data_IF_839046227370
#
_entry.id   IF_839046227370
#
_cell.length_a   1.000
_cell.length_b   1.000
_cell.length_c   1.000
_cell.angle_alpha   90.00
_cell.angle_beta   90.00
_cell.angle_gamma   90.00
#
_symmetry.space_group_name_H-M   'P 1'
#
loop_
_entity.id
_entity.type
_entity.pdbx_description
1 polymer ?
#
# COMPACT_ATOMS: atom_id res chain seq x y z
N UNK A 1 23.99 -46.36 -9.83
CA UNK A 1 23.27 -45.33 -10.30
C UNK A 1 22.92 -44.53 -9.33
N UNK A 2 23.17 -43.34 -9.12
CA UNK A 2 22.75 -41.61 -8.30
C UNK A 2 21.63 -41.89 -7.22
N UNK A 3 22.14 -42.42 -6.06
CA UNK A 3 21.80 -41.87 -5.03
C UNK A 3 21.71 -39.62 -4.76
N UNK A 4 20.44 -39.22 -5.19
CA UNK A 4 20.24 -37.89 -5.09
C UNK A 4 19.35 -37.14 -4.73
N UNK A 5 19.86 -36.49 -3.99
CA UNK A 5 18.86 -35.07 -4.02
C UNK A 5 17.42 -35.26 -2.76
N UNK A 6 17.95 -35.52 -1.29
CA UNK A 6 16.94 -34.24 -0.26
C UNK A 6 17.86 -34.48 0.54
N UNK A 7 18.73 -33.94 0.28
CA UNK A 7 19.66 -33.19 2.00
C UNK A 7 18.52 -32.48 3.05
N UNK A 8 18.18 -33.63 4.12
CA UNK A 8 17.18 -33.04 5.14
C UNK A 8 17.17 -31.88 5.84
N UNK A 9 16.10 -31.17 5.44
CA UNK A 9 15.85 -29.78 6.26
C UNK A 9 15.81 -30.30 7.57
N UNK A 10 16.87 -30.65 8.39
CA UNK A 10 17.10 -30.80 10.11
C UNK A 10 17.63 -29.75 10.75
N UNK A 11 16.75 -28.99 11.79
CA UNK A 11 17.07 -28.27 12.35
C UNK A 11 17.57 -29.07 13.88
N UNK A 12 18.94 -28.19 14.63
CA UNK A 12 19.32 -28.49 15.55
C UNK A 12 18.44 -28.74 16.44
N UNK A 13 18.56 -29.90 17.41
CA UNK A 13 17.88 -30.10 18.39
C UNK A 13 17.30 -29.29 19.39
N UNK A 14 18.30 -28.34 20.25
CA UNK A 14 18.32 -27.52 20.55
C UNK A 14 17.34 -26.40 20.14
N UNK A 15 17.47 -25.98 19.13
CA UNK A 15 16.53 -25.06 18.22
C UNK A 15 15.10 -25.43 18.34
N UNK A 16 14.96 -26.78 17.58
CA UNK A 16 13.24 -27.40 17.80
C UNK A 16 12.89 -27.13 18.58
N UNK A 17 13.48 -27.36 20.19
CA UNK A 17 13.04 -27.56 21.15
C UNK A 17 12.49 -26.08 21.62
N UNK A 18 13.47 -25.11 21.55
CA UNK A 18 13.10 -23.67 21.77
C UNK A 18 12.23 -23.26 20.94
N UNK A 19 12.46 -23.23 19.59
CA UNK A 19 11.03 -22.67 18.98
C UNK A 19 9.77 -23.48 19.18
N UNK A 20 9.69 -24.85 19.66
CA UNK A 20 8.06 -25.40 20.00
C UNK A 20 7.59 -24.50 21.12
N UNK A 21 8.26 -24.19 21.84
CA UNK A 21 8.01 -24.16 23.01
C UNK A 21 7.89 -22.56 22.95
N UNK A 22 8.71 -22.05 22.03
CA UNK A 22 8.45 -20.31 21.79
C UNK A 22 7.05 -20.21 21.26
N UNK A 23 6.68 -21.15 19.87
CA UNK A 23 5.81 -21.14 19.22
C UNK A 23 4.21 -21.49 19.75
N UNK A 24 4.37 -22.22 21.01
CA UNK A 24 3.65 -22.74 21.62
C UNK A 24 2.92 -21.76 22.32
N UNK A 25 3.34 -20.70 22.74
CA UNK A 25 3.13 -19.06 23.69
C UNK A 25 2.98 -17.72 22.82
N UNK A 26 3.57 -17.67 22.10
CA UNK A 26 3.44 -16.54 21.03
C UNK A 26 2.41 -16.36 20.35
N UNK A 27 1.80 -15.28 20.44
CA UNK A 27 0.70 -14.79 19.36
C UNK A 27 1.15 -14.45 17.97
N UNK A 28 2.78 -14.01 17.88
CA UNK A 28 3.07 -13.33 17.02
C UNK A 28 4.31 -14.35 16.71
N UNK A 29 5.44 -14.15 15.39
CA UNK A 29 6.29 -14.52 15.76
C UNK A 29 7.61 -13.98 14.61
N UNK A 30 8.65 -13.35 14.61
CA UNK A 30 9.52 -12.29 13.61
C UNK A 30 10.45 -13.00 13.54
N UNK A 31 11.29 -13.25 12.37
CA UNK A 31 12.59 -13.71 12.27
C UNK A 31 13.33 -13.23 11.62
N UNK A 32 14.38 -12.66 12.24
CA UNK A 32 15.33 -11.57 11.58
C UNK A 32 16.87 -12.48 11.13
N UNK A 33 16.56 -13.16 9.50
CA UNK A 33 16.96 -13.89 8.53
C UNK A 33 18.54 -13.55 9.10
N UNK A 34 18.79 -12.29 9.17
CA UNK A 34 20.37 -11.77 8.92
C UNK A 34 21.21 -12.14 10.07
N UNK A 35 20.72 -11.71 11.49
CA UNK A 35 21.09 -12.63 12.58
C UNK A 35 20.57 -13.35 12.74
N UNK A 36 19.67 -14.59 12.10
CA UNK A 36 19.44 -16.01 12.65
C UNK A 36 18.87 -15.72 14.05
N UNK A 37 18.19 -15.28 14.55
CA UNK A 37 17.38 -14.35 15.62
C UNK A 37 15.79 -14.56 15.42
N UNK A 38 14.80 -15.55 16.50
CA UNK A 38 13.39 -15.44 16.51
C UNK A 38 13.00 -15.21 17.84
N UNK A 39 12.00 -13.84 17.47
CA UNK A 39 11.08 -13.49 18.43
C UNK A 39 9.70 -13.57 18.45
N UNK A 40 9.30 -14.41 19.21
CA UNK A 40 7.67 -14.02 19.72
C UNK A 40 7.26 -13.43 21.05
N UNK A 41 6.16 -12.59 20.73
CA UNK A 41 5.12 -11.91 20.91
C UNK A 41 4.15 -13.07 22.05
N UNK A 42 4.70 -12.59 23.32
CA UNK A 42 4.13 -13.21 24.58
C UNK A 42 3.50 -12.13 25.37
N UNK A 43 1.94 -12.30 25.06
CA UNK A 43 1.53 -10.89 25.99
C UNK A 43 1.84 -9.97 25.52
N UNK A 44 2.29 -8.79 26.31
CA UNK A 44 3.12 -8.04 25.87
C UNK A 44 4.14 -7.78 26.21
N UNK A 45 5.12 -8.31 26.14
CA UNK A 45 6.33 -9.03 26.15
C UNK A 45 6.76 -9.82 25.06
N UNK A 46 8.17 -9.17 24.65
CA UNK A 46 8.86 -10.14 23.45
C UNK A 46 10.14 -11.34 24.29
N UNK A 47 10.19 -12.37 23.91
CA UNK A 47 10.82 -13.49 23.60
C UNK A 47 11.61 -13.62 22.73
N UNK A 48 13.06 -13.66 22.61
CA UNK A 48 14.14 -14.19 21.73
C UNK A 48 14.53 -15.39 21.80
N UNK A 49 15.15 -15.56 20.85
CA UNK A 49 16.29 -16.92 20.65
C UNK A 49 17.06 -16.60 19.60
N UNK A 50 18.10 -17.13 19.48
CA UNK A 50 19.24 -16.88 18.51
C UNK A 50 19.48 -18.52 18.15
N UNK A 51 19.04 -18.65 16.89
CA UNK A 51 19.31 -20.22 16.47
C UNK A 51 21.00 -20.43 16.21
N UNK A 52 21.09 -21.29 17.08
CA UNK A 52 22.25 -22.30 16.76
C UNK A 52 22.75 -22.87 15.53
N UNK A 53 21.51 -23.16 14.62
CA UNK A 53 22.27 -23.44 13.04
C UNK A 53 22.20 -22.87 12.13
N UNK A 54 22.30 -21.57 12.43
CA UNK A 54 22.74 -20.30 11.58
C UNK A 54 21.66 -19.79 10.73
N UNK A 55 22.16 -19.05 9.66
CA UNK A 55 21.37 -18.46 8.81
C UNK A 55 20.78 -18.74 7.52
N UNK A 56 21.34 -20.22 7.34
CA UNK A 56 21.53 -20.55 6.05
C UNK A 56 19.56 -20.85 5.61
N UNK A 57 19.59 -20.71 4.15
CA UNK A 57 18.09 -20.95 3.34
C UNK A 57 17.63 -21.86 3.94
N UNK A 58 17.92 -23.47 3.77
CA UNK A 58 17.37 -24.32 3.97
C UNK A 58 16.93 -24.24 5.79
N UNK A 59 17.83 -23.73 6.26
CA UNK A 59 17.57 -23.91 8.04
C UNK A 59 16.53 -23.32 8.27
N UNK A 60 16.74 -21.52 7.41
CA UNK A 60 15.50 -20.67 7.72
C UNK A 60 13.81 -21.37 6.75
N UNK A 61 13.97 -22.06 6.15
CA UNK A 61 12.50 -22.72 5.67
C UNK A 61 12.24 -24.37 6.75
N UNK A 62 13.25 -25.11 7.32
CA UNK A 62 13.08 -26.17 8.10
C UNK A 62 12.52 -25.29 9.48
N UNK A 63 13.03 -23.87 9.82
CA UNK A 63 12.39 -23.05 11.07
C UNK A 63 10.82 -22.83 11.08
N UNK A 64 10.64 -22.62 9.58
CA UNK A 64 9.06 -21.83 9.55
C UNK A 64 8.36 -23.56 9.35
N UNK A 65 8.82 -24.40 8.73
CA UNK A 65 8.08 -25.33 8.37
C UNK A 65 7.67 -25.70 10.00
N UNK A 66 8.79 -25.92 11.08
CA UNK A 66 8.39 -26.28 12.63
C UNK A 66 7.34 -25.01 13.07
N UNK A 67 7.53 -23.95 12.85
CA UNK A 67 6.75 -22.90 13.39
C UNK A 67 5.09 -22.75 12.61
N UNK A 68 5.09 -23.05 11.53
CA UNK A 68 3.72 -23.56 10.31
C UNK A 68 3.39 -24.41 11.26
N UNK A 69 4.29 -25.92 11.51
CA UNK A 69 3.24 -27.09 12.08
C UNK A 69 2.98 -26.68 13.57
N UNK A 70 3.31 -25.65 14.27
CA UNK A 70 2.59 -25.42 15.54
C UNK A 70 1.49 -24.59 15.91
N UNK A 71 1.88 -23.71 14.96
CA UNK A 71 0.89 -22.86 14.40
C UNK A 71 -0.59 -23.14 14.28
N UNK A 72 -0.54 -24.14 12.72
CA UNK A 72 -1.87 -24.20 12.42
C UNK A 72 -1.86 -26.43 12.30
N UNK A 73 -0.96 -26.70 12.38
CA UNK A 73 -1.02 -28.20 12.85
C UNK A 73 -0.70 -29.27 11.32
N UNK A 74 -0.08 -29.88 11.08
CA UNK A 74 0.24 -30.59 9.95
C UNK A 74 -0.65 -30.96 8.73
N UNK A 75 -2.14 -30.90 9.26
CA UNK A 75 -3.39 -31.23 8.17
C UNK A 75 -3.57 -29.88 7.56
N UNK A 76 -3.41 -28.73 8.30
CA UNK A 76 -3.18 -27.45 7.66
C UNK A 76 -2.53 -26.99 6.93
N UNK A 77 -1.53 -27.47 6.52
CA UNK A 77 0.36 -27.07 5.81
C UNK A 77 0.03 -27.98 4.51
N UNK A 78 -1.01 -28.95 4.47
CA UNK A 78 -1.58 -29.46 3.39
C UNK A 78 -2.08 -28.76 2.16
N UNK A 79 -3.34 -28.59 3.04
CA UNK A 79 -3.98 -27.51 2.27
C UNK A 79 -3.55 -26.12 0.82
N UNK A 80 -3.17 -26.60 -0.50
CA UNK A 80 -2.68 -25.72 -1.21
C UNK A 80 -1.69 -24.43 -1.13
N UNK A 81 -1.32 -23.74 -1.88
CA UNK A 81 -0.63 -22.79 -1.73
C UNK A 81 -1.57 -21.38 -0.70
N UNK A 82 -1.02 -21.55 0.51
CA UNK A 82 -1.47 -19.95 1.39
C UNK A 82 -0.89 -18.85 1.14
N UNK A 83 0.04 -18.66 -0.44
CA UNK A 83 0.25 -17.65 -0.23
C UNK A 83 -0.15 -16.84 -1.64
N UNK A 84 -1.32 -17.16 -1.96
CA UNK A 84 -2.79 -16.56 -2.61
C UNK A 84 -3.62 -15.78 -2.00
N UNK A 85 -3.28 -13.97 -2.42
CA UNK A 85 -4.54 -13.68 -1.61
C UNK A 85 -5.73 -13.66 -1.78
N UNK A 86 -6.44 -14.67 -2.49
CA UNK A 86 -7.80 -15.05 -2.53
C UNK A 86 -8.16 -16.01 -1.55
N UNK A 87 -7.42 -17.04 -1.48
CA UNK A 87 -7.18 -17.79 0.07
C UNK A 87 -7.03 -16.85 1.06
N UNK A 88 -6.38 -16.07 1.40
CA UNK A 88 -5.91 -15.30 2.81
C UNK A 88 -7.32 -14.49 3.02
N UNK A 89 -7.78 -14.27 1.66
CA UNK A 89 -8.87 -13.20 1.94
C UNK A 89 -10.21 -13.79 2.81
N UNK A 90 -10.56 -15.20 1.89
CA UNK A 90 -11.61 -16.43 2.36
C UNK A 90 -11.48 -17.22 3.97
N UNK A 91 -10.01 -16.33 5.28
CA UNK A 91 -9.87 -17.75 5.95
C UNK A 91 -10.89 -17.02 7.33
N UNK A 92 -11.39 -18.07 7.94
CA UNK A 92 -12.24 -17.68 8.72
C UNK A 92 -11.12 -17.22 10.02
N UNK A 93 -11.68 -16.34 11.15
CA UNK A 93 -11.01 -15.80 12.04
C UNK A 93 -9.78 -16.34 12.96
N UNK A 94 -10.23 -17.75 13.19
CA UNK A 94 -9.30 -18.36 14.39
C UNK A 94 -7.97 -18.97 13.31
N UNK A 95 -8.51 -18.81 12.19
CA UNK A 95 -7.12 -19.52 11.01
C UNK A 95 -5.89 -18.07 10.82
N UNK A 96 -6.93 -17.23 10.83
CA UNK A 96 -6.30 -15.47 10.21
C UNK A 96 -5.35 -15.45 11.47
N UNK A 97 -5.61 -15.33 12.70
CA UNK A 97 -5.16 -15.42 14.08
C UNK A 97 -3.65 -16.06 14.29
N UNK A 98 -3.53 -17.07 13.54
CA UNK A 98 -2.35 -18.16 13.11
C UNK A 98 -1.56 -17.83 12.32
N UNK A 99 -1.79 -16.75 11.64
CA UNK A 99 -0.88 -16.35 10.14
C UNK A 99 0.61 -15.91 11.30
N UNK A 100 0.72 -14.63 11.51
CA UNK A 100 1.31 -13.73 12.13
C UNK A 100 2.61 -14.69 12.96
N UNK A 101 2.46 -15.83 13.27
CA UNK A 101 2.83 -17.59 14.36
C UNK A 101 3.58 -17.90 13.15
N UNK A 102 3.79 -17.98 11.81
CA UNK A 102 4.17 -18.39 10.77
C UNK A 102 5.65 -17.46 10.90
N UNK A 103 6.17 -16.58 10.75
CA UNK A 103 7.11 -16.01 10.86
C UNK A 103 7.72 -15.94 9.14
N UNK A 104 6.54 -15.49 8.59
CA UNK A 104 6.08 -15.67 7.19
C UNK A 104 5.61 -14.11 6.85
N UNK A 105 6.15 -12.66 6.35
CA UNK A 105 6.23 -11.52 6.44
C UNK A 105 5.34 -11.45 4.85
N UNK A 106 5.35 -12.30 3.77
CA UNK A 106 4.69 -12.17 2.93
C UNK A 106 3.00 -12.85 2.85
N UNK A 107 2.89 -13.53 3.71
CA UNK A 107 1.61 -14.07 4.77
C UNK A 107 0.75 -13.08 5.09
N UNK A 108 1.05 -12.43 5.87
CA UNK A 108 0.86 -11.32 6.69
C UNK A 108 0.98 -9.70 6.09
N UNK A 109 1.75 -9.82 5.12
CA UNK A 109 1.25 -8.75 4.29
C UNK A 109 0.04 -8.38 3.48
N UNK A 110 -1.10 -9.60 3.59
CA UNK A 110 -1.98 -10.36 2.89
C UNK A 110 -2.85 -9.79 3.81
N UNK A 111 -2.98 -10.09 5.33
CA UNK A 111 -3.87 -10.10 6.56
C UNK A 111 -4.75 -9.26 6.23
N UNK A 112 -4.71 -7.93 5.82
CA UNK A 112 -5.47 -6.39 5.72
C UNK A 112 -6.28 -7.15 4.55
N UNK A 113 -6.21 -8.14 3.58
CA UNK A 113 -8.07 -8.23 2.57
C UNK A 113 -8.41 -8.84 3.13
N UNK A 114 -8.70 -9.73 4.42
CA UNK A 114 -9.49 -10.27 5.05
C UNK A 114 -10.15 -9.49 6.03
N UNK A 115 -11.69 -9.72 5.59
CA UNK A 115 -13.02 -8.95 6.29
C UNK A 115 -13.19 -9.14 7.74
N UNK A 116 -12.95 -10.21 8.13
CA UNK A 116 -13.28 -10.68 9.70
C UNK A 116 -11.62 -10.67 10.58
N UNK A 117 -10.65 -9.80 10.13
CA UNK A 117 -9.76 -9.21 10.23
C UNK A 117 -10.33 -8.12 12.12
N UNK A 118 -9.69 -8.59 12.80
CA UNK A 118 -10.13 -7.86 14.29
C UNK A 118 -8.90 -7.01 14.85
N UNK A 119 -8.78 -5.91 15.56
CA UNK A 119 -7.68 -5.50 16.20
C UNK A 119 -6.25 -6.25 16.72
N UNK A 120 -6.65 -6.93 17.42
CA UNK A 120 -5.55 -7.97 18.37
C UNK A 120 -4.65 -8.73 17.33
N UNK A 121 -5.43 -9.61 15.71
CA UNK A 121 -4.84 -10.10 15.15
C UNK A 121 -4.15 -8.97 14.32
N UNK A 122 -4.71 -7.95 13.81
CA UNK A 122 -3.77 -6.80 13.20
C UNK A 122 -2.75 -6.29 13.89
N UNK A 123 -3.07 -6.53 15.08
CA UNK A 123 -1.77 -5.76 16.19
C UNK A 123 -0.23 -6.69 16.29
N UNK A 124 -1.03 -7.78 16.07
CA UNK A 124 0.25 -9.39 16.05
C UNK A 124 0.07 -9.34 14.73
N UNK A 125 0.03 -9.14 13.18
CA UNK A 125 0.52 -8.77 12.08
C UNK A 125 1.50 -7.65 11.81
N UNK A 126 1.12 -6.60 12.73
CA UNK A 126 1.76 -5.04 12.97
C UNK A 126 3.14 -5.37 13.22
N UNK A 127 3.41 -6.32 14.46
CA UNK A 127 4.19 -6.52 15.28
C UNK A 127 5.13 -7.75 14.18
N UNK A 128 4.51 -8.73 13.68
CA UNK A 128 5.41 -9.67 13.01
C UNK A 128 6.07 -9.14 11.80
N UNK A 129 5.29 -8.33 11.09
CA UNK A 129 5.77 -7.84 10.32
C UNK A 129 5.81 -6.15 9.85
N UNK A 130 6.17 -5.26 10.66
CA UNK A 130 5.89 -4.22 10.40
C UNK A 130 6.75 -3.45 8.77
N UNK A 131 5.67 -2.63 7.88
CA UNK A 131 6.07 -2.34 6.95
C UNK A 131 5.16 -1.44 6.61
N UNK A 132 5.64 0.04 6.08
CA UNK A 132 4.52 0.82 5.22
C UNK A 132 3.62 0.81 4.55
N UNK A 133 3.85 -0.41 3.76
CA UNK A 133 2.80 -0.96 2.72
C UNK A 133 1.47 -2.12 3.56
N UNK A 134 2.13 -2.61 4.88
CA UNK A 134 1.48 -3.37 5.59
C UNK A 134 -0.03 -2.16 6.59
N UNK A 135 1.04 -1.66 7.12
CA UNK A 135 0.53 0.07 7.56
C UNK A 135 -0.70 0.57 7.00
N UNK A 136 -0.40 1.11 5.55
CA UNK A 136 -1.23 1.71 5.14
C UNK A 136 -2.72 0.70 4.42
N UNK A 137 -2.25 -0.62 4.27
CA UNK A 137 -3.63 -1.01 4.25
C UNK A 137 -4.23 -1.21 5.78
N UNK A 138 -3.41 -1.93 6.56
CA UNK A 138 -3.98 -1.81 7.93
C UNK A 138 -5.17 -0.42 8.10
N UNK A 139 -4.46 0.85 7.66
CA UNK A 139 -4.93 2.17 8.36
C UNK A 139 -6.48 2.36 7.36
N UNK A 140 -6.46 1.41 6.32
CA UNK A 140 -8.18 1.37 5.50
C UNK A 140 -8.69 0.14 5.84
N UNK A 141 -8.47 -0.36 6.89
CA UNK A 141 -9.18 -1.26 7.23
C UNK A 141 -10.08 -0.96 8.31
N UNK A 142 -11.45 -1.49 8.19
CA UNK A 142 -12.62 -1.16 9.60
C UNK A 142 -12.21 -1.51 10.91
N UNK A 143 -11.32 -2.28 10.76
CA UNK A 143 -10.86 -3.29 12.16
C UNK A 143 -9.93 -2.45 13.08
N UNK A 144 -8.73 -1.40 12.23
CA UNK A 144 -7.94 -0.72 12.63
C UNK A 144 -8.13 0.92 12.61
N UNK A 145 -9.31 0.91 11.54
CA UNK A 145 -9.96 2.40 11.41
C UNK A 145 -10.28 2.69 12.97
N UNK A 146 -9.80 3.72 13.34
CA UNK A 146 -10.75 4.36 14.84
C UNK A 146 -9.78 3.60 16.29
N UNK A 147 -8.84 2.46 16.00
CA UNK A 147 -8.28 1.50 17.04
C UNK A 147 -7.01 2.53 17.50
N UNK A 148 -6.85 1.77 18.30
CA UNK A 148 -5.88 2.20 19.43
C UNK A 148 -4.48 1.92 18.27
N UNK A 149 -4.52 1.13 17.68
CA UNK A 149 -3.56 0.42 16.99
C UNK A 149 -2.92 1.79 15.74
N UNK A 150 -4.14 2.16 15.21
CA UNK A 150 -4.29 3.05 14.31
C UNK A 150 -2.92 4.15 14.66
N UNK A 151 -2.88 4.79 15.50
CA UNK A 151 -2.04 6.07 15.78
C UNK A 151 -0.73 5.62 15.82
N UNK A 152 -0.28 4.61 15.92
CA UNK A 152 0.79 3.96 16.32
C UNK A 152 1.66 3.61 14.70
N UNK A 153 0.59 2.88 13.96
CA UNK A 153 1.06 2.60 12.77
C UNK A 153 0.38 3.95 11.54
N UNK A 154 -0.28 5.07 11.69
CA UNK A 154 -0.02 6.12 10.82
C UNK A 154 0.85 6.92 11.08
N UNK A 155 1.92 7.00 12.37
CA UNK A 155 3.21 7.80 12.61
C UNK A 155 4.22 7.23 11.94
N UNK A 156 4.49 5.68 12.26
CA UNK A 156 4.95 5.16 11.00
C UNK A 156 5.14 5.12 9.93
N UNK A 157 3.71 5.20 9.33
CA UNK A 157 3.69 5.10 7.67
C UNK A 157 3.58 6.62 7.40
N UNK A 158 3.47 7.76 8.39
CA UNK A 158 4.32 9.32 8.01
C UNK A 158 5.46 9.26 7.40
N UNK A 159 6.46 8.85 8.73
CA UNK A 159 7.53 9.09 9.10
C UNK A 159 8.24 8.72 7.71
N UNK A 160 7.56 7.17 7.34
CA UNK A 160 8.17 7.09 6.09
C UNK A 160 7.76 7.55 4.80
N UNK A 161 6.92 8.17 4.15
CA UNK A 161 6.23 8.86 3.72
C UNK A 161 7.20 9.66 2.40
N UNK A 162 8.24 10.50 3.31
CA UNK A 162 9.22 11.60 2.34
C UNK A 162 10.24 10.49 1.46
N UNK A 163 10.63 9.28 2.19
CA UNK A 163 11.45 8.25 1.40
C UNK A 163 11.19 6.98 0.53
N UNK A 164 9.22 7.05 -0.29
CA UNK A 164 8.88 5.70 -0.73
C UNK A 164 9.46 7.20 -1.70
N UNK A 165 9.86 6.58 -2.99
CA UNK A 165 10.15 6.89 -4.29
C UNK A 165 9.33 6.52 -5.22
N UNK A 166 8.07 5.60 -5.08
CA UNK A 166 6.67 5.27 -5.88
C UNK A 166 6.03 5.78 -5.98
N UNK A 167 5.13 6.53 -6.72
CA UNK A 167 4.25 7.04 -6.68
C UNK A 167 2.82 6.78 -6.12
N UNK A 168 3.15 4.78 -7.01
CA UNK A 168 1.77 4.16 -6.51
C UNK A 168 1.83 3.95 -5.17
N UNK A 169 3.20 3.79 -4.26
CA UNK A 169 3.29 3.76 -2.92
C UNK A 169 2.79 4.62 -1.76
N UNK A 170 3.21 5.93 -2.11
CA UNK A 170 3.09 7.32 -1.92
C UNK A 170 1.70 7.51 -1.61
N UNK A 171 1.00 6.80 -3.03
CA UNK A 171 -0.83 6.95 -2.97
C UNK A 171 -1.46 6.27 -2.08
N UNK A 172 -0.54 5.45 -2.08
CA UNK A 172 -1.21 4.07 -1.42
C UNK A 172 -1.31 4.23 0.35
N UNK A 173 0.08 4.84 0.91
CA UNK A 173 0.18 4.97 2.15
C UNK A 173 -0.92 6.61 2.54
N UNK A 174 -0.92 7.43 1.24
CA UNK A 174 -1.99 8.99 1.77
C UNK A 174 -2.77 8.47 2.22
N UNK A 175 -3.46 7.33 0.91
CA UNK A 175 -5.03 6.84 1.43
C UNK A 175 -5.11 6.36 2.82
N UNK A 176 -4.04 5.50 2.79
CA UNK A 176 -4.44 4.39 4.33
C UNK A 176 -4.28 5.97 5.56
N UNK A 177 -3.04 6.73 5.02
CA UNK A 177 -3.65 7.86 6.45
C UNK A 177 -4.78 8.77 6.52
N UNK A 178 -5.43 8.82 5.41
CA UNK A 178 -7.11 9.89 4.95
C UNK A 178 -7.81 8.95 5.52
N UNK A 179 -7.71 7.65 5.84
CA UNK A 179 -8.85 6.51 5.76
C UNK A 179 -8.88 6.31 7.37
N UNK A 180 -7.60 6.53 8.09
CA UNK A 180 -7.70 6.44 9.59
C UNK A 180 -8.13 7.63 10.50
N UNK A 181 -9.13 7.23 11.67
CA UNK A 181 -9.20 7.70 12.11
C UNK A 181 -8.91 8.63 13.86
N UNK A 182 -6.98 8.47 13.47
CA UNK A 182 -6.43 9.32 14.17
C UNK A 182 -6.28 11.02 13.80
N UNK A 183 -6.22 11.81 15.01
CA UNK A 183 -6.48 13.20 14.07
C UNK A 183 -6.39 13.91 13.23
N UNK A 184 -7.35 13.18 12.60
CA UNK A 184 -7.47 13.21 10.77
C UNK A 184 -6.97 15.25 10.45
N UNK A 185 -7.06 15.35 11.17
CA UNK A 185 -6.54 17.16 10.56
C UNK A 185 -4.84 17.87 10.73
N UNK A 186 -4.58 16.82 12.06
CA UNK A 186 -2.30 17.07 11.38
C UNK A 186 -2.17 15.92 10.56
N UNK A 187 -2.29 14.93 9.70
CA UNK A 187 -2.32 14.18 9.15
C UNK A 187 -2.72 15.09 7.66
N UNK A 188 -3.67 15.48 7.37
CA UNK A 188 -4.51 16.07 6.27
C UNK A 188 -3.47 17.44 5.81
N UNK A 189 -3.22 18.09 7.08
CA UNK A 189 -2.45 19.22 7.14
C UNK A 189 -1.04 19.19 6.36
N UNK A 190 -0.61 18.19 7.32
CA UNK A 190 0.72 17.09 6.73
C UNK A 190 1.05 17.33 5.20
N UNK A 191 0.22 16.00 4.57
CA UNK A 191 0.00 16.09 2.88
C UNK A 191 -0.45 17.17 2.60
N UNK A 192 -0.99 17.81 2.82
CA UNK A 192 -1.59 19.29 2.46
C UNK A 192 -0.19 20.18 2.01
N UNK A 193 0.64 20.21 2.99
CA UNK A 193 2.01 20.87 2.97
C UNK A 193 2.33 20.63 1.98
N UNK A 194 2.68 19.36 1.66
CA UNK A 194 3.66 18.38 0.71
C UNK A 194 3.25 18.54 -0.66
N UNK A 195 1.24 17.60 -0.43
CA UNK A 195 1.07 17.75 -1.81
C UNK A 195 1.57 18.71 -3.48
N UNK A 196 1.66 20.05 -3.29
CA UNK A 196 2.39 20.73 -4.10
C UNK A 196 3.26 20.36 -4.86
N UNK A 197 4.14 19.45 -4.42
CA UNK A 197 5.44 18.93 -4.96
C UNK A 197 5.02 17.24 -5.51
N UNK A 198 4.15 16.81 -4.38
CA UNK A 198 3.57 15.39 -4.88
C UNK A 198 2.59 15.15 -5.16
N UNK A 199 2.56 14.81 -6.82
CA UNK A 199 1.02 14.48 -7.24
C UNK A 199 0.15 13.68 -6.38
N UNK A 200 1.38 11.96 -6.21
CA UNK A 200 0.73 11.14 -5.32
C UNK A 200 -0.23 11.62 -4.00
N UNK A 201 -0.05 13.01 -2.97
CA UNK A 201 -0.50 13.35 -2.17
C UNK A 201 -1.65 14.09 -2.17
N UNK A 202 -1.39 15.19 -3.48
CA UNK A 202 -2.17 15.77 -4.11
C UNK A 202 -3.29 14.68 -4.70
N UNK A 203 -3.63 13.79 -5.24
CA UNK A 203 -4.21 12.79 -6.07
C UNK A 203 -5.10 12.13 -4.34
N UNK A 204 -4.51 11.62 -3.52
CA UNK A 204 -5.34 11.18 -2.26
C UNK A 204 -5.69 12.26 -1.69
N UNK A 205 -5.61 13.00 -1.69
CA UNK A 205 -6.34 14.50 -0.69
C UNK A 205 -8.23 15.14 -1.66
N UNK A 206 -7.30 15.30 -2.69
CA UNK A 206 -8.66 15.47 -4.13
C UNK A 206 -9.62 13.75 -3.93
N UNK A 207 -9.83 12.78 -4.01
CA UNK A 207 -9.98 11.42 -3.85
C UNK A 207 -10.94 11.79 -2.16
N UNK A 208 -10.35 11.86 -1.07
CA UNK A 208 -10.57 11.69 0.04
C UNK A 208 -11.68 13.15 -0.04
N UNK A 209 -11.31 15.00 -0.52
CA UNK A 209 -12.54 15.55 -0.51
C UNK A 209 -13.47 15.41 -0.96
N UNK A 210 -13.51 14.59 -2.40
CA UNK A 210 -14.60 14.01 -2.82
C UNK A 210 -15.31 13.02 -2.40
N UNK A 211 -14.64 11.89 -1.56
CA UNK A 211 -15.26 10.82 -0.69
C UNK A 211 -16.13 11.62 0.83
N UNK A 212 -15.98 12.73 1.04
CA UNK A 212 -16.50 12.81 1.99
C UNK A 212 -17.81 14.72 1.74
N UNK A 213 -17.52 14.36 0.24
CA UNK A 213 -19.04 14.77 -0.23
C UNK A 213 -18.66 16.14 -0.64
N UNK A 214 -17.54 16.90 -0.90
CA UNK A 214 -17.08 17.89 -1.48
C UNK A 214 -17.39 18.28 -2.77
N UNK A 215 -17.06 19.88 -2.83
CA UNK A 215 -18.21 20.04 -4.21
C UNK A 215 -17.81 20.19 -5.40
N UNK A 216 -18.06 19.69 -6.57
CA UNK A 216 -17.48 19.69 -7.84
C UNK A 216 -17.26 20.91 -8.54
N UNK A 217 -16.83 21.91 -7.97
CA UNK A 217 -16.56 23.69 -7.92
C UNK A 217 -14.99 23.77 -9.01
N UNK A 218 -14.92 24.48 -9.46
CA UNK A 218 -13.48 25.02 -10.10
C UNK A 218 -12.03 24.91 -9.84
N UNK A 219 -12.15 25.08 -8.09
CA UNK A 219 -11.12 24.47 -7.68
C UNK A 219 -10.40 23.12 -8.14
N UNK A 220 -11.98 22.07 -7.79
CA UNK A 220 -11.88 20.87 -7.58
C UNK A 220 -11.36 20.52 -9.30
N UNK A 221 -12.15 20.69 -10.46
CA UNK A 221 -11.69 20.27 -11.27
C UNK A 221 -9.81 21.53 -12.09
N UNK A 222 -9.83 22.41 -11.35
CA UNK A 222 -8.27 22.89 -11.94
C UNK A 222 -7.29 21.90 -10.95
N UNK A 223 -7.78 21.27 -9.74
CA UNK A 223 -6.13 20.58 -9.56
C UNK A 223 -6.08 19.07 -10.06
N UNK A 224 -7.41 19.22 -10.54
CA UNK A 224 -7.63 17.64 -11.35
C UNK A 224 -6.70 17.82 -13.21
N UNK A 225 -7.03 19.12 -13.95
CA UNK A 225 -6.55 19.66 -15.00
C UNK A 225 -5.02 19.51 -14.64
N UNK A 226 -3.84 20.32 -13.44
CA UNK A 226 -3.18 20.24 -12.51
C UNK A 226 -2.31 19.05 -12.94
N UNK A 227 -2.84 18.12 -12.43
CA UNK A 227 -2.24 16.51 -12.39
C UNK A 227 -2.64 15.45 -13.54
N UNK A 228 -3.39 15.90 -14.39
CA UNK A 228 -3.51 15.64 -16.01
C UNK A 228 -2.22 16.23 -16.72
N UNK A 229 -1.77 17.27 -16.20
CA UNK A 229 -1.21 18.14 -17.42
C UNK A 229 0.17 17.71 -17.19
N UNK A 230 0.52 16.46 -16.77
CA UNK A 230 2.05 16.44 -16.97
C UNK A 230 2.16 14.70 -16.13
N UNK A 231 1.25 13.95 -16.86
CA UNK A 231 0.36 12.54 -16.78
C UNK A 231 2.31 11.28 -16.25
N UNK A 232 2.89 12.19 -15.49
CA UNK A 232 4.30 10.94 -15.34
C UNK A 232 3.95 9.99 -14.85
N UNK A 233 2.91 9.68 -13.73
CA UNK A 233 2.93 8.95 -12.92
C UNK A 233 1.06 7.88 -12.92
N UNK A 234 1.49 6.25 -13.94
CA UNK A 234 0.27 5.59 -13.86
C UNK A 234 -0.77 6.18 -12.98
N UNK A 235 -0.48 5.58 -12.02
CA UNK A 235 -1.27 5.53 -10.72
C UNK A 235 -2.15 6.46 -9.95
N UNK A 236 -1.56 7.69 -10.43
CA UNK A 236 -1.68 9.17 -10.16
C UNK A 236 -3.11 9.20 -10.98
N UNK A 237 -2.74 9.06 -12.38
CA UNK A 237 -3.90 9.63 -13.51
C UNK A 237 -4.52 8.56 -13.22
N UNK A 238 -4.37 7.22 -13.01
CA UNK A 238 -6.01 6.38 -12.69
C UNK A 238 -6.55 6.84 -11.52
N UNK A 239 -5.92 7.06 -11.31
CA UNK A 239 -6.78 7.53 -9.26
C UNK A 239 -7.89 9.33 -10.33
N UNK A 240 -6.82 10.15 -10.42
CA UNK A 240 -7.41 11.16 -10.87
C UNK A 240 -8.94 10.70 -12.21
N UNK A 241 -8.53 10.21 -12.81
CA UNK A 241 -9.10 9.85 -14.02
C UNK A 241 -11.20 8.74 -13.53
N UNK A 242 -10.57 8.20 -12.03
CA UNK A 242 -11.46 7.61 -11.67
C UNK A 242 -12.24 8.56 -10.96
N UNK A 243 -12.09 9.20 -10.41
CA UNK A 243 -12.08 10.38 -9.82
C UNK A 243 -13.48 11.21 -10.43
N UNK A 244 -13.16 11.63 -11.58
CA UNK A 244 -13.68 11.97 -12.74
C UNK A 244 -14.48 11.75 -13.64
N UNK A 245 -14.95 10.18 -13.54
CA UNK A 245 -15.29 9.37 -14.02
C UNK A 245 -16.65 9.17 -13.16
N UNK A 246 -16.39 9.45 -11.95
CA UNK A 246 -17.67 9.29 -10.81
C UNK A 246 -18.17 10.88 -10.78
N UNK A 247 -17.27 12.06 -10.83
CA UNK A 247 -18.13 13.21 -10.55
C UNK A 247 -18.66 14.21 -11.62
N UNK A 248 -18.31 14.01 -12.76
CA UNK A 248 -18.26 14.53 -13.61
C UNK A 248 -19.83 14.35 -14.55
N UNK A 249 -20.51 14.93 -15.42
CA UNK A 249 -21.77 15.33 -16.25
C UNK A 249 -21.29 14.29 -17.44
N UNK A 250 -22.38 13.81 -17.98
CA UNK A 250 -22.11 12.66 -19.06
C UNK A 250 -20.77 13.09 -19.89
N UNK A 251 -21.22 14.05 -20.78
CA UNK A 251 -20.10 14.35 -21.65
C UNK A 251 -18.91 13.94 -21.03
N UNK A 252 -18.27 14.78 -20.52
CA UNK A 252 -16.87 14.74 -19.91
C UNK A 252 -16.83 13.71 -19.13
N UNK A 253 -17.75 12.72 -18.83
CA UNK A 253 -17.21 11.72 -17.98
C UNK A 253 -17.06 10.38 -19.50
N UNK A 254 -17.70 10.31 -20.39
CA UNK A 254 -17.54 9.81 -21.70
C UNK A 254 -15.66 10.25 -21.93
N UNK A 255 -15.48 10.89 -21.94
CA UNK A 255 -13.81 11.23 -22.13
C UNK A 255 -12.87 10.60 -21.00
N UNK A 256 -13.37 10.86 -19.99
CA UNK A 256 -12.77 10.45 -18.83
C UNK A 256 -12.37 9.02 -18.78
N UNK A 257 -13.62 8.04 -18.99
CA UNK A 257 -13.37 6.65 -19.20
C UNK A 257 -13.00 6.30 -20.46
N UNK A 258 -12.78 6.68 -21.66
CA UNK A 258 -12.46 6.41 -22.48
C UNK A 258 -11.10 6.96 -22.34
N UNK A 259 -10.23 7.60 -21.81
CA UNK A 259 -8.42 7.90 -21.27
C UNK A 259 -8.31 6.92 -20.60
N UNK A 260 -9.11 6.63 -19.69
CA UNK A 260 -9.13 5.24 -18.41
C UNK A 260 -9.08 3.96 -19.78
N UNK A 261 -9.34 3.23 -20.21
CA UNK A 261 -9.22 2.49 -21.41
C UNK A 261 -7.97 2.67 -21.86
N UNK A 262 -7.34 3.77 -22.07
CA UNK A 262 -6.39 3.90 -22.88
C UNK A 262 -5.00 4.16 -22.29
N UNK A 263 -5.15 4.68 -20.83
CA UNK A 263 -4.50 4.21 -20.30
C UNK A 263 -4.16 2.59 -19.72
N UNK A 264 -5.23 1.75 -19.36
CA UNK A 264 -4.90 0.38 -19.45
C UNK A 264 -4.18 0.16 -20.21
N UNK A 265 -3.97 -0.15 -21.54
CA UNK A 265 -3.20 -0.47 -22.66
C UNK A 265 -1.97 0.14 -22.39
N UNK A 266 -1.69 1.45 -21.84
CA UNK A 266 -0.28 2.22 -21.87
C UNK A 266 0.88 1.58 -21.66
N UNK A 267 0.82 0.92 -21.05
CA UNK A 267 2.16 -0.44 -20.46
C UNK A 267 2.88 0.94 -19.57
N UNK A 268 3.12 2.11 -19.37
CA UNK A 268 4.24 3.21 -19.47
C UNK A 268 4.01 3.95 -18.59
N UNK A 269 5.12 4.28 -17.97
CA UNK A 269 5.29 5.50 -16.88
C UNK A 269 6.44 6.70 -17.77
N UNK A 270 6.71 8.29 -16.88
CA UNK A 270 7.71 9.18 -16.71
C UNK A 270 6.92 9.49 -18.05
N UNK A 271 8.22 9.97 -19.06
CA UNK A 271 8.14 10.90 -20.26
C UNK A 271 6.93 10.42 -21.21
N UNK A 272 7.46 8.86 -20.85
CA UNK A 272 6.72 7.78 -22.28
C UNK A 272 5.21 7.63 -22.00
N UNK A 273 4.88 7.75 -20.66
CA UNK A 273 3.43 8.14 -20.16
C UNK A 273 2.88 9.76 -21.12
N UNK A 274 3.70 10.49 -20.58
CA UNK A 274 3.21 11.98 -21.15
C UNK A 274 3.20 11.97 -22.43
N UNK A 275 4.03 11.30 -23.26
CA UNK A 275 4.10 11.33 -24.80
C UNK A 275 3.02 10.49 -24.95
N UNK A 276 2.65 9.46 -24.56
CA UNK A 276 0.96 8.48 -24.95
C UNK A 276 -0.30 9.19 -24.53
N UNK A 277 0.12 9.51 -23.59
CA UNK A 277 -1.91 10.41 -22.58
C UNK A 277 -1.99 11.51 -23.23
N UNK A 278 -0.59 12.37 -23.17
CA UNK A 278 -1.24 13.71 -23.80
C UNK A 278 -2.36 13.88 -24.60
N UNK A 279 -2.13 13.27 -26.18
CA UNK A 279 -3.02 13.39 -27.03
C UNK A 279 -4.77 12.93 -25.98
N UNK A 280 -4.42 12.02 -25.86
CA UNK A 280 -6.28 11.52 -25.12
C UNK A 280 -6.20 12.37 -24.22
N UNK A 281 -6.15 12.94 -23.48
CA UNK A 281 -6.02 13.99 -22.28
C UNK A 281 -6.86 15.23 -22.75
N UNK A 282 -6.44 15.19 -23.80
CA UNK A 282 -6.37 16.53 -24.00
C UNK A 282 -8.40 17.02 -24.47
N UNK A 283 -9.18 16.50 -24.68
CA UNK A 283 -10.62 16.70 -24.82
C UNK A 283 -10.38 16.71 -23.09
N UNK A 284 -10.69 15.73 -22.71
CA UNK A 284 -10.74 15.63 -21.60
C UNK A 284 -10.34 17.44 -20.56
N UNK A 285 -9.30 17.26 -20.69
CA UNK A 285 -8.95 18.75 -20.30
C UNK A 285 -9.28 20.24 -20.64
N UNK A 286 -10.08 19.95 -21.90
CA UNK A 286 -10.91 21.30 -22.53
C UNK A 286 -12.29 20.86 -21.75
N UNK A 287 -12.55 20.13 -21.36
CA UNK A 287 -13.99 19.85 -20.95
C UNK A 287 -14.22 19.97 -19.40
N UNK A 288 -12.78 20.23 -19.18
CA UNK A 288 -12.84 20.36 -17.55
C UNK A 288 -12.40 22.25 -17.34
N UNK A 289 -11.89 22.15 -18.81
CA UNK A 289 -11.68 24.26 -18.52
C UNK A 289 -13.19 25.08 -18.84
N UNK A 290 -13.85 23.70 -19.51
CA UNK A 290 -15.01 24.86 -20.11
C UNK A 290 -15.90 24.68 -18.83
N UNK A 291 -16.38 23.40 -17.77
CA UNK A 291 -17.14 23.71 -17.00
C UNK A 291 -16.73 23.95 -15.59
N UNK A 292 -14.79 24.29 -15.39
CA UNK A 292 -14.14 25.26 -14.90
C UNK A 292 -14.46 26.70 -15.24
N UNK A 293 -14.90 27.22 -16.05
CA UNK A 293 -14.76 29.08 -16.53
C UNK A 293 -13.77 29.15 -16.95
N UNK A 294 -12.55 28.61 -17.38
CA UNK A 294 -11.34 28.96 -17.44
C UNK A 294 -10.97 28.34 -19.03
N UNK A 295 -9.24 29.74 -19.54
CA UNK A 295 -9.30 29.16 -21.24
C UNK A 295 -8.67 27.82 -20.79
N UNK A 296 -8.50 27.11 -22.03
CA UNK A 296 -8.60 26.19 -22.98
C UNK A 296 -6.74 25.86 -22.14
N UNK A 297 -6.85 24.42 -22.17
CA UNK A 297 -4.73 24.16 -21.96
C UNK A 297 -3.99 24.76 -22.55
N UNK A 298 -4.12 24.49 -23.85
CA UNK A 298 -3.58 25.31 -25.03
C UNK A 298 -3.63 27.13 -25.38
N UNK A 299 -4.23 27.16 -24.59
CA UNK A 299 -4.28 28.86 -24.85
C UNK A 299 -3.35 29.04 -23.45
N UNK A 300 -3.52 28.18 -22.54
CA UNK A 300 -2.44 28.41 -21.38
C UNK A 300 -1.07 28.85 -21.45
N UNK A 301 -0.17 27.29 -22.28
CA UNK A 301 0.54 27.25 -22.41
C UNK A 301 1.15 28.51 -23.76
N UNK A 302 0.69 28.71 -24.55
CA UNK A 302 0.82 29.88 -25.33
C UNK A 302 0.74 31.03 -24.69
N UNK A 303 0.20 31.83 -23.91
CA UNK A 303 0.10 32.59 -23.06
C UNK A 303 1.51 32.61 -21.63
N UNK A 304 1.73 31.33 -21.04
CA UNK A 304 2.86 31.04 -20.28
C UNK A 304 4.01 31.31 -20.96
N UNK A 305 4.37 31.01 -21.99
CA UNK A 305 5.19 31.32 -23.68
C UNK A 305 5.32 33.01 -23.43
N UNK A 306 4.06 33.47 -23.68
CA UNK A 306 4.27 34.78 -24.28
C UNK A 306 4.25 35.35 -22.97
N UNK A 307 4.08 35.42 -21.79
CA UNK A 307 4.42 36.34 -20.39
C UNK A 307 5.89 35.68 -20.54
N UNK A 308 6.49 34.75 -20.73
CA UNK A 308 7.94 34.42 -19.96
C UNK A 308 8.96 34.81 -21.36
N UNK A 309 8.44 35.14 -22.42
CA UNK A 309 9.18 35.62 -23.31
C UNK A 309 9.56 37.12 -23.24
N UNK A 310 8.95 38.02 -22.50
CA UNK A 310 8.60 39.43 -22.48
C UNK A 310 9.68 40.16 -21.54
N UNK A 311 10.47 39.21 -20.34
CA UNK A 311 11.19 39.81 -19.65
C UNK A 311 12.66 39.72 -19.86
N UNK A 312 13.14 39.50 -21.29
CA UNK A 312 14.27 39.46 -21.57
C UNK A 312 14.46 40.94 -23.01
N UNK A 313 14.70 42.11 -22.86
CA UNK A 313 16.05 42.88 -22.97
C UNK A 313 15.45 44.30 -23.45
N UNK A 314 16.32 45.49 -23.24
CA UNK A 314 17.21 46.15 -22.68
C UNK A 314 18.55 44.91 -21.39
#
# INVERSE_FOLDING_TARGET
MRAGGRTRRELRPEDALRLEALARLARAVRIDEARGEVRGLVGRSERGLRLVGGTGYFYLEAVRDLLARVAVGEAALRRGPLRRPEVVAGLGRERLAALPRLGDPELVAMMPLNPALDEGTAEAAWWAAPSPELGALLLGHPAVAGSALAAAVAAAVLEHLPFTPEAEARLRMARGLLAGGVPAEAIRSALARRAPRDPALAAALLEREAAEGGPVGPPFLRRCDELLAAPRDRAVVEAVLALLAQRLPAGARASAAHARARLADAGADGTLLERRMGPVLAPLRRALAELGGWPAPAAREAAAHRRGGRGRVP
#
